data_IF_471182386366
#
_entry.id   IF_471182386366
#
_cell.length_a   1.000
_cell.length_b   1.000
_cell.length_c   1.000
_cell.angle_alpha   90.00
_cell.angle_beta   90.00
_cell.angle_gamma   90.00
#
_symmetry.space_group_name_H-M   'P 1'
#
loop_
_entity.id
_entity.type
_entity.pdbx_description
1 polymer ?
#
# COMPACT_ATOMS: atom_id res chain seq x y z
N UNK A 1 8.48 35.19 -19.91
CA UNK A 1 8.43 34.56 -20.64
C UNK A 1 8.76 32.81 -20.64
N UNK A 2 10.18 32.47 -19.60
CA UNK A 2 10.40 31.18 -20.20
C UNK A 2 10.55 30.75 -18.86
N UNK A 3 10.40 30.78 -17.77
CA UNK A 3 9.98 30.01 -16.34
C UNK A 3 8.68 30.08 -16.31
N UNK A 4 7.71 30.68 -16.63
CA UNK A 4 6.05 30.01 -17.05
C UNK A 4 5.96 29.08 -17.53
N UNK A 5 6.68 28.56 -18.41
CA UNK A 5 6.82 27.57 -19.47
C UNK A 5 7.25 26.37 -19.06
N UNK A 6 8.31 26.88 -18.39
CA UNK A 6 9.10 25.70 -17.49
C UNK A 6 8.50 25.14 -16.20
N UNK A 7 7.49 25.70 -15.95
CA UNK A 7 6.50 25.21 -14.48
C UNK A 7 5.11 24.70 -15.34
N UNK A 8 5.29 25.13 -16.48
CA UNK A 8 3.95 24.66 -17.22
C UNK A 8 4.11 22.76 -17.59
N UNK A 9 5.11 22.96 -18.44
CA UNK A 9 6.08 21.70 -18.66
C UNK A 9 5.98 20.63 -17.27
N UNK A 10 6.68 21.25 -15.78
CA UNK A 10 7.26 20.32 -14.78
C UNK A 10 5.66 19.96 -14.89
N UNK A 11 4.40 20.46 -14.31
CA UNK A 11 3.57 20.45 -13.85
C UNK A 11 3.04 19.51 -15.15
N UNK A 12 2.81 19.56 -15.98
CA UNK A 12 2.54 18.29 -17.05
C UNK A 12 2.91 17.36 -17.12
N UNK A 13 4.44 17.53 -16.81
CA UNK A 13 5.18 15.96 -16.50
C UNK A 13 4.73 15.10 -14.73
N UNK A 14 4.50 15.99 -13.93
CA UNK A 14 4.15 15.40 -13.19
C UNK A 14 2.54 14.50 -13.25
N UNK A 15 1.47 15.77 -13.85
CA UNK A 15 0.33 15.07 -14.32
C UNK A 15 0.28 13.60 -14.93
N UNK A 16 1.57 13.42 -15.79
CA UNK A 16 1.70 11.87 -16.35
C UNK A 16 1.87 11.19 -15.64
N UNK A 17 2.45 11.48 -14.55
CA UNK A 17 2.67 9.99 -13.53
C UNK A 17 1.23 10.19 -12.64
N UNK A 18 0.36 10.29 -13.14
CA UNK A 18 -0.85 9.76 -12.31
C UNK A 18 -0.70 7.96 -12.97
N UNK A 19 -0.69 7.17 -12.02
CA UNK A 19 -0.72 5.68 -11.46
C UNK A 19 -2.28 5.23 -12.11
N UNK A 20 -2.31 5.30 -12.74
CA UNK A 20 -3.63 4.55 -13.66
C UNK A 20 -3.50 2.92 -12.94
N UNK A 21 -4.15 3.29 -11.56
CA UNK A 21 -4.93 2.12 -11.10
C UNK A 21 -5.83 1.32 -12.26
N UNK A 22 -5.76 0.10 -12.53
CA UNK A 22 -7.04 -0.56 -13.61
C UNK A 22 -8.16 -0.41 -12.58
N UNK A 23 -9.09 0.04 -12.54
CA UNK A 23 -10.53 0.11 -11.52
C UNK A 23 -11.02 -1.15 -10.98
N UNK A 24 -10.74 -1.04 -9.82
CA UNK A 24 -10.81 -2.22 -8.50
C UNK A 24 -12.30 -3.13 -9.12
N UNK A 25 -11.51 -4.13 -9.97
CA UNK A 25 -12.31 -5.33 -10.64
C UNK A 25 -13.10 -5.89 -9.42
N UNK A 26 -14.74 -5.26 -9.57
CA UNK A 26 -15.44 -6.06 -8.48
C UNK A 26 -16.29 -7.47 -8.50
N UNK A 27 -15.25 -8.52 -8.87
CA UNK A 27 -15.48 -9.97 -8.89
C UNK A 27 -16.67 -10.54 -8.93
N UNK A 28 -17.50 -9.76 -7.14
CA UNK A 28 -18.64 -10.20 -6.75
C UNK A 28 -19.12 -9.68 -7.89
N UNK A 29 -19.81 -9.18 -8.67
CA UNK A 29 -20.60 -8.46 -10.22
C UNK A 29 -20.31 -9.32 -10.95
N UNK A 30 -19.52 -10.42 -11.12
CA UNK A 30 -19.51 -11.02 -12.08
C UNK A 30 -19.73 -12.73 -11.56
N UNK A 31 -19.66 -12.96 -10.44
CA UNK A 31 -20.43 -14.13 -10.12
C UNK A 31 -21.63 -14.02 -9.93
N UNK A 32 -22.25 -12.77 -9.29
CA UNK A 32 -23.54 -12.65 -9.36
C UNK A 32 -23.87 -12.45 -10.53
N UNK A 33 -23.61 -12.33 -11.93
CA UNK A 33 -24.17 -12.46 -13.08
C UNK A 33 -24.05 -14.23 -13.62
N UNK A 34 -23.89 -15.41 -13.08
CA UNK A 34 -24.39 -16.14 -13.01
C UNK A 34 -24.94 -17.37 -11.99
N UNK A 35 -25.72 -16.85 -11.21
CA UNK A 35 -26.54 -16.96 -10.06
C UNK A 35 -27.78 -17.82 -10.85
N UNK A 36 -27.46 -19.17 -10.55
CA UNK A 36 -28.73 -20.02 -11.10
C UNK A 36 -30.43 -19.71 -10.09
N UNK A 37 -31.51 -19.49 -10.77
CA UNK A 37 -32.29 -19.38 -10.39
C UNK A 37 -32.40 -20.20 -8.76
N UNK A 38 -31.80 -21.63 -8.49
CA UNK A 38 -31.74 -22.17 -7.09
C UNK A 38 -30.94 -21.16 -6.51
N UNK A 39 -29.52 -20.40 -6.57
CA UNK A 39 -28.96 -19.75 -6.21
C UNK A 39 -29.76 -18.39 -5.12
N UNK A 40 -30.16 -17.62 -6.22
CA UNK A 40 -31.09 -16.58 -5.84
C UNK A 40 -32.45 -17.24 -4.74
N UNK A 41 -32.80 -18.51 -4.70
CA UNK A 41 -33.86 -19.04 -3.88
C UNK A 41 -33.15 -19.29 -2.50
N UNK A 42 -32.17 -19.81 -2.62
CA UNK A 42 -30.89 -20.19 -1.96
C UNK A 42 -30.04 -18.35 -0.75
N UNK A 43 -30.18 -17.61 -1.81
CA UNK A 43 -30.03 -16.41 -0.37
C UNK A 43 -30.97 -15.58 -0.04
N UNK A 44 -32.47 -15.80 -0.59
CA UNK A 44 -33.54 -15.63 0.14
C UNK A 44 -34.12 -16.42 1.50
N UNK A 45 -33.74 -17.56 1.10
CA UNK A 45 -34.11 -18.83 2.02
C UNK A 45 -32.53 -18.46 3.41
N UNK A 46 -31.36 -18.34 3.06
CA UNK A 46 -30.33 -17.73 4.12
C UNK A 46 -30.92 -16.50 4.62
N UNK A 47 -31.23 -15.35 4.28
CA UNK A 47 -31.86 -14.39 4.56
C UNK A 47 -33.38 -14.42 5.56
N UNK A 48 -33.79 -15.54 5.34
CA UNK A 48 -35.29 -15.79 6.12
C UNK A 48 -34.86 -17.08 7.13
N UNK A 49 -34.10 -17.05 7.48
CA UNK A 49 -33.77 -18.57 8.18
C UNK A 49 -32.60 -17.73 9.26
N UNK A 50 -31.61 -16.41 8.57
CA UNK A 50 -30.94 -16.24 9.58
C UNK A 50 -30.86 -15.25 10.59
N UNK A 51 -32.88 -14.58 10.68
CA UNK A 51 -33.04 -14.27 10.85
C UNK A 51 -34.09 -14.84 12.93
N UNK A 52 -33.36 -14.00 14.07
CA UNK A 52 -34.04 -14.25 15.28
C UNK A 52 -35.22 -14.52 15.06
N UNK A 53 -36.21 -14.06 14.24
CA UNK A 53 -37.84 -13.97 14.15
C UNK A 53 -38.09 -15.00 14.06
N UNK A 54 -37.43 -16.07 12.78
CA UNK A 54 -37.98 -17.03 12.48
C UNK A 54 -37.82 -18.24 13.70
N UNK A 55 -36.40 -18.10 14.65
CA UNK A 55 -36.79 -19.14 15.45
C UNK A 55 -37.54 -18.98 16.66
N UNK A 56 -37.57 -17.63 16.81
CA UNK A 56 -39.03 -17.50 17.75
C UNK A 56 -40.48 -17.65 17.22
N UNK A 57 -40.56 -17.92 16.31
CA UNK A 57 -42.01 -18.59 15.51
C UNK A 57 -41.87 -20.22 15.67
N UNK A 58 -40.82 -20.12 15.14
CA UNK A 58 -40.46 -22.14 15.07
C UNK A 58 -40.76 -22.44 16.80
N UNK A 59 -40.37 -22.12 17.75
CA UNK A 59 -40.08 -22.42 18.78
C UNK A 59 -41.78 -22.13 19.45
N UNK A 60 -42.57 -20.83 18.81
CA UNK A 60 -43.68 -20.80 19.54
C UNK A 60 -44.14 -21.57 18.75
N UNK A 61 -44.44 -21.95 17.94
CA UNK A 61 -45.23 -23.32 17.01
C UNK A 61 -45.21 -24.67 18.07
N UNK A 62 -43.98 -25.20 18.40
CA UNK A 62 -43.55 -26.39 19.19
C UNK A 62 -44.70 -26.08 20.51
N UNK A 63 -44.46 -24.88 20.96
CA UNK A 63 -44.93 -24.28 22.28
C UNK A 63 -46.23 -24.54 22.56
N UNK A 64 -46.88 -24.07 21.18
CA UNK A 64 -48.37 -24.32 20.98
C UNK A 64 -49.15 -25.80 20.91
N UNK A 65 -47.96 -26.30 19.88
CA UNK A 65 -48.51 -27.87 19.84
C UNK A 65 -48.41 -28.57 21.24
N UNK A 66 -47.38 -28.80 21.74
CA UNK A 66 -47.30 -28.92 23.36
C UNK A 66 -48.28 -28.75 23.92
N UNK A 67 -48.90 -27.67 24.04
CA UNK A 67 -50.27 -26.78 24.96
C UNK A 67 -51.28 -27.43 24.26
N UNK A 68 -51.60 -27.49 23.23
CA UNK A 68 -52.45 -28.05 22.60
C UNK A 68 -52.85 -29.59 22.84
N UNK A 69 -51.79 -30.52 23.06
CA UNK A 69 -51.87 -31.92 24.01
C UNK A 69 -51.62 -31.94 24.84
N UNK A 70 -51.10 -31.21 25.62
CA UNK A 70 -50.40 -31.40 27.13
C UNK A 70 -51.89 -31.25 28.33
N UNK A 71 -52.23 -30.09 27.76
CA UNK A 71 -53.95 -29.68 27.91
C UNK A 71 -54.93 -30.03 27.30
N UNK A 72 -55.19 -31.34 27.07
CA UNK A 72 -56.03 -31.95 26.30
C UNK A 72 -57.29 -31.18 26.16
N UNK A 73 -56.74 -29.99 24.84
CA UNK A 73 -57.69 -28.79 24.65
C UNK A 73 -58.12 -29.48 23.21
N UNK A 74 -57.96 -30.30 22.89
CA UNK A 74 -58.59 -31.10 21.53
C UNK A 74 -58.36 -32.71 22.05
N UNK A 75 -59.12 -33.64 21.01
CA UNK A 75 -59.10 -35.03 21.12
C UNK A 75 -56.97 -35.40 21.43
N UNK A 76 -56.55 -35.75 22.30
CA UNK A 76 -55.15 -36.05 22.18
C UNK A 76 -55.01 -36.68 21.42
N UNK A 77 -53.92 -36.60 19.90
CA UNK A 77 -53.83 -36.97 19.22
C UNK A 77 -52.71 -37.64 19.27
N UNK A 78 -51.68 -37.02 20.20
CA UNK A 78 -50.17 -36.99 20.17
C UNK A 78 -49.85 -36.95 21.79
N UNK A 79 -50.02 -37.78 22.57
CA UNK A 79 -49.63 -38.49 23.77
C UNK A 79 -48.43 -37.82 24.35
N UNK A 80 -47.96 -37.47 25.25
CA UNK A 80 -46.75 -37.95 25.83
C UNK A 80 -46.13 -39.37 26.16
N UNK A 81 -45.04 -39.58 25.46
CA UNK A 81 -43.55 -38.52 25.21
C UNK A 81 -43.88 -38.15 23.55
N UNK A 82 -44.53 -37.50 22.87
CA UNK A 82 -45.03 -37.15 22.00
C UNK A 82 -44.53 -37.52 20.59
N UNK A 83 -44.35 -38.76 20.00
CA UNK A 83 -43.83 -39.51 19.31
C UNK A 83 -43.99 -39.00 17.67
N UNK A 84 -45.15 -38.03 17.55
CA UNK A 84 -45.33 -37.25 15.96
C UNK A 84 -44.31 -36.24 16.08
N UNK A 85 -44.41 -35.51 17.19
CA UNK A 85 -43.38 -34.42 17.43
C UNK A 85 -41.96 -34.50 17.26
N UNK A 86 -41.93 -35.45 18.02
CA UNK A 86 -40.20 -36.33 17.58
C UNK A 86 -40.08 -36.59 16.49
N UNK A 87 -40.74 -37.68 15.69
CA UNK A 87 -40.75 -37.88 14.36
C UNK A 87 -40.15 -36.56 13.45
N UNK A 88 -41.26 -35.82 13.43
CA UNK A 88 -41.01 -34.44 12.61
C UNK A 88 -40.20 -33.31 12.89
N UNK A 89 -39.64 -33.09 14.15
CA UNK A 89 -38.42 -32.64 14.58
C UNK A 89 -37.22 -33.28 13.81
N UNK A 90 -37.23 -34.86 14.06
CA UNK A 90 -35.96 -35.24 13.60
C UNK A 90 -35.99 -35.07 12.15
N UNK A 91 -36.72 -35.97 11.02
CA UNK A 91 -37.04 -35.01 9.67
C UNK A 91 -36.27 -33.80 9.15
N UNK A 92 -36.87 -32.62 10.35
CA UNK A 92 -36.35 -31.44 10.11
C UNK A 92 -34.89 -31.01 10.33
N UNK A 93 -34.42 -31.46 11.29
CA UNK A 93 -33.30 -32.06 11.30
C UNK A 93 -32.50 -32.29 10.41
N UNK A 94 -32.59 -33.21 10.24
CA UNK A 94 -31.72 -34.17 9.03
C UNK A 94 -31.84 -33.08 7.65
N UNK A 95 -33.03 -32.16 7.43
CA UNK A 95 -33.04 -31.28 5.97
C UNK A 95 -32.50 -30.10 6.89
N UNK A 96 -32.55 -29.61 8.00
CA UNK A 96 -31.57 -28.46 7.79
C UNK A 96 -29.76 -29.02 7.81
N UNK A 97 -29.39 -30.13 8.20
CA UNK A 97 -28.11 -30.40 8.10
C UNK A 97 -27.61 -30.37 6.40
N UNK A 98 -28.45 -30.69 5.65
CA UNK A 98 -28.05 -30.64 4.60
C UNK A 98 -27.96 -29.32 3.84
N UNK A 99 -29.27 -28.42 4.08
CA UNK A 99 -29.19 -27.10 3.77
C UNK A 99 -28.05 -26.41 4.45
N UNK A 100 -27.28 -26.42 5.86
CA UNK A 100 -26.55 -25.99 6.44
C UNK A 100 -25.15 -26.68 6.24
N UNK A 101 -24.98 -27.70 4.99
CA UNK A 101 -23.77 -27.93 4.33
C UNK A 101 -23.91 -27.29 3.25
N UNK A 102 -24.61 -27.86 2.19
CA UNK A 102 -24.55 -26.74 1.15
C UNK A 102 -24.37 -25.31 1.58
N UNK A 103 -24.71 -24.78 2.16
CA UNK A 103 -24.31 -23.01 2.91
C UNK A 103 -22.68 -23.52 2.97
N UNK A 104 -22.55 -24.16 4.19
CA UNK A 104 -21.08 -24.32 3.94
C UNK A 104 -20.32 -24.78 3.14
N UNK A 105 -20.37 -25.98 2.28
CA UNK A 105 -19.65 -25.58 1.29
C UNK A 105 -19.68 -24.24 0.07
N UNK A 106 -20.64 -23.65 -0.10
CA UNK A 106 -20.92 -22.12 -0.78
C UNK A 106 -19.78 -21.28 -0.20
N UNK A 107 -19.71 -21.00 1.39
CA UNK A 107 -18.72 -20.26 2.35
C UNK A 107 -17.22 -20.83 2.12
N UNK A 108 -16.93 -22.12 1.87
CA UNK A 108 -15.73 -22.52 1.49
C UNK A 108 -15.20 -22.08 0.40
N UNK A 109 -15.94 -22.48 -0.79
CA UNK A 109 -15.73 -21.85 -2.08
C UNK A 109 -15.58 -20.08 -1.98
N UNK A 110 -16.13 -19.53 -1.48
CA UNK A 110 -16.23 -18.09 -1.67
C UNK A 110 -14.81 -17.65 -0.71
N UNK A 111 -14.86 -18.30 0.42
CA UNK A 111 -13.79 -18.07 0.97
C UNK A 111 -12.18 -18.32 0.20
N UNK A 112 -12.04 -19.65 -0.45
CA UNK A 112 -10.71 -19.68 -1.09
C UNK A 112 -10.57 -19.08 -2.51
N UNK A 113 -11.54 -18.48 -3.32
CA UNK A 113 -11.57 -17.43 -3.71
C UNK A 113 -10.81 -15.84 -4.02
N UNK A 114 -11.72 -15.24 -2.42
CA UNK A 114 -11.04 -14.25 -1.28
C UNK A 114 -9.64 -14.56 -0.88
N UNK A 115 -9.57 -15.79 -0.69
CA UNK A 115 -7.49 -15.85 -0.03
C UNK A 115 -7.33 -15.82 -1.73
N UNK A 116 -7.08 -16.87 -2.76
CA UNK A 116 -6.53 -16.15 -3.83
C UNK A 116 -6.39 -14.86 -4.64
N UNK A 117 -7.42 -14.03 -4.45
CA UNK A 117 -7.34 -12.65 -4.27
C UNK A 117 -6.46 -11.76 -3.72
N UNK A 118 -6.76 -12.34 -2.13
CA UNK A 118 -5.60 -11.46 -0.85
C UNK A 118 -4.46 -12.00 -1.56
N UNK A 119 -3.75 -12.89 -2.37
CA UNK A 119 -2.71 -13.45 -2.45
C UNK A 119 -2.14 -12.45 -3.46
N UNK A 120 -3.04 -12.71 -4.58
CA UNK A 120 -2.37 -11.98 -5.60
C UNK A 120 -2.24 -10.61 -5.34
N UNK A 121 -2.81 -9.72 -4.38
CA UNK A 121 -3.33 -8.46 -3.81
C UNK A 121 -1.19 -8.57 -3.46
N UNK A 122 -1.33 -8.95 -2.28
CA UNK A 122 -0.34 -9.53 -1.80
C UNK A 122 1.41 -9.42 -2.37
N UNK A 123 1.37 -10.36 -3.72
CA UNK A 123 2.03 -10.33 -4.37
C UNK A 123 2.42 -8.67 -4.94
N UNK A 124 1.55 -8.50 -5.71
CA UNK A 124 1.63 -6.92 -6.22
C UNK A 124 2.02 -5.87 -5.15
N UNK A 125 1.70 -5.78 -4.24
CA UNK A 125 2.23 -4.81 -2.99
C UNK A 125 3.42 -4.88 -2.99
N UNK A 126 4.11 -6.32 -2.79
CA UNK A 126 5.37 -6.91 -2.62
C UNK A 126 6.51 -5.92 -3.86
N UNK A 127 5.53 -6.19 -5.04
CA UNK A 127 6.17 -5.59 -5.99
C UNK A 127 6.37 -4.42 -5.87
N UNK A 128 5.48 -3.43 -5.78
CA UNK A 128 5.38 -2.30 -5.45
C UNK A 128 6.36 -1.77 -4.53
N UNK A 129 6.39 -2.43 -3.28
CA UNK A 129 7.78 -2.10 -2.08
C UNK A 129 8.91 -2.16 -2.88
N UNK A 130 9.04 -2.99 -3.49
CA UNK A 130 10.39 -3.66 -4.19
C UNK A 130 10.88 -2.46 -4.79
N UNK A 131 9.77 -1.83 -5.61
CA UNK A 131 10.30 -1.02 -6.42
C UNK A 131 10.20 0.23 -5.95
N UNK A 132 9.89 1.34 -4.90
CA UNK A 132 9.88 1.86 -3.69
C UNK A 132 11.15 1.43 -3.23
N UNK A 133 11.32 0.70 -2.90
CA UNK A 133 12.74 0.49 -1.93
C UNK A 133 13.72 1.02 -2.86
N UNK A 134 13.63 0.36 -4.03
CA UNK A 134 14.66 0.92 -5.17
C UNK A 134 14.96 2.16 -5.77
N UNK A 135 13.68 3.09 -6.22
CA UNK A 135 13.98 4.13 -6.07
C UNK A 135 14.27 5.03 -4.51
N UNK A 136 14.19 4.97 -3.21
CA UNK A 136 14.44 5.41 -2.34
C UNK A 136 16.18 5.24 -2.06
N UNK A 137 16.60 3.99 -1.99
CA UNK A 137 17.98 3.72 -2.76
C UNK A 137 18.79 4.63 -4.13
N UNK A 138 18.08 4.76 -4.89
CA UNK A 138 18.83 5.42 -5.83
C UNK A 138 18.32 7.30 -5.39
N UNK A 139 17.56 7.65 -4.78
CA UNK A 139 17.63 8.79 -4.28
C UNK A 139 19.06 9.08 -3.45
N UNK A 140 19.25 8.17 -2.14
CA UNK A 140 20.31 8.42 -1.32
C UNK A 140 21.61 7.91 -2.36
N UNK A 141 21.43 7.37 -3.34
CA UNK A 141 23.06 7.58 -3.77
C UNK A 141 23.26 8.87 -4.80
N UNK A 142 21.63 9.36 -5.19
CA UNK A 142 21.88 11.02 -5.71
C UNK A 142 22.31 11.48 -4.73
N UNK A 143 21.85 11.53 -3.34
CA UNK A 143 21.69 12.55 -2.28
C UNK A 143 23.50 12.95 -2.14
N UNK A 144 23.73 11.21 -1.75
CA UNK A 144 25.67 11.21 -1.56
C UNK A 144 26.49 11.58 -2.54
N UNK A 145 26.15 11.90 -4.18
CA UNK A 145 27.10 12.51 -5.06
C UNK A 145 27.00 14.03 -4.65
N UNK A 146 25.85 14.40 -4.45
CA UNK A 146 25.83 15.99 -4.37
C UNK A 146 26.43 16.46 -3.01
N UNK A 147 26.04 15.62 -2.18
CA UNK A 147 26.93 16.21 -0.77
C UNK A 147 28.42 16.30 -1.08
N UNK A 148 28.98 14.89 -1.85
CA UNK A 148 30.15 14.60 -2.33
C UNK A 148 30.86 15.77 -2.77
N UNK A 149 29.95 16.68 -4.03
CA UNK A 149 30.58 17.35 -5.08
C UNK A 149 30.72 18.62 -4.29
N UNK A 150 29.78 19.19 -3.27
CA UNK A 150 29.74 20.36 -2.27
C UNK A 150 31.03 20.04 -1.46
N UNK A 151 31.41 19.28 -1.33
CA UNK A 151 32.24 18.89 -0.11
C UNK A 151 33.53 19.04 -1.07
N UNK A 152 33.66 18.73 -2.21
CA UNK A 152 34.62 19.00 -3.14
C UNK A 152 34.71 20.50 -3.89
N UNK A 153 34.14 20.97 -3.73
CA UNK A 153 33.51 22.65 -4.38
C UNK A 153 34.02 23.57 -3.30
N UNK A 154 33.53 23.48 -1.65
CA UNK A 154 34.28 23.83 -0.68
C UNK A 154 35.87 23.49 -0.25
N UNK A 155 36.16 22.61 -0.92
CA UNK A 155 38.07 22.55 -0.69
C UNK A 155 38.42 23.22 -1.83
N UNK A 156 37.70 23.32 -2.86
CA UNK A 156 38.20 24.21 -4.29
C UNK A 156 38.32 25.69 -3.94
N UNK A 157 37.19 25.86 -3.37
CA UNK A 157 37.03 27.39 -2.85
C UNK A 157 38.57 27.67 -2.39
N UNK A 158 38.42 26.92 -1.12
CA UNK A 158 39.83 27.23 -0.17
C UNK A 158 40.68 27.50 -0.35
N UNK A 159 41.29 26.75 -1.26
CA UNK A 159 42.40 26.70 -2.43
C UNK A 159 42.58 27.86 -3.16
N UNK A 160 41.71 28.50 -3.53
CA UNK A 160 41.23 29.66 -4.46
C UNK A 160 42.01 30.57 -3.91
N UNK A 161 41.46 30.61 -2.56
CA UNK A 161 41.43 32.00 -1.42
C UNK A 161 42.92 31.75 -1.06
N UNK A 162 43.60 30.69 -0.77
CA UNK A 162 44.97 30.83 -0.43
C UNK A 162 46.05 31.21 -1.44
N UNK A 163 45.63 30.35 -2.33
CA UNK A 163 46.31 30.97 -3.66
C UNK A 163 46.38 32.77 -4.13
N UNK A 164 44.90 33.40 -3.97
CA UNK A 164 45.00 34.39 -3.91
C UNK A 164 45.34 35.21 -2.81
N UNK A 165 45.78 34.49 -1.55
CA UNK A 165 46.18 35.42 -0.28
C UNK A 165 48.04 35.49 -0.39
N UNK A 166 48.31 34.47 -1.06
CA UNK A 166 49.80 33.91 -1.55
C UNK A 166 50.31 34.59 -2.93
N UNK A 167 49.21 35.25 -3.57
CA UNK A 167 49.75 36.53 -4.77
C UNK A 167 49.74 37.16 -4.27
N UNK A 168 48.46 37.80 -3.49
CA UNK A 168 48.46 39.05 -3.17
C UNK A 168 49.64 39.05 -2.13
N UNK A 169 50.65 38.41 -1.13
CA UNK A 169 51.52 38.21 -0.51
C UNK A 169 52.37 38.60 -1.01
N UNK A 170 52.57 38.22 -2.32
CA UNK A 170 53.56 37.82 -3.45
C UNK A 170 53.81 39.44 -4.36
N UNK A 171 53.28 39.63 -4.46
CA UNK A 171 52.72 40.79 -5.34
C UNK A 171 52.91 42.38 -4.53
N UNK A 172 52.58 42.27 -3.36
CA UNK A 172 53.35 43.59 -2.15
C UNK A 172 55.12 43.13 -2.31
N UNK A 173 55.67 42.33 -2.76
CA UNK A 173 57.09 42.39 -2.49
C UNK A 173 57.45 42.86 -3.94
N UNK A 174 57.58 43.44 -4.49
CA UNK A 174 58.29 44.27 -5.30
C UNK A 174 59.65 44.93 -5.60
N UNK A 175 60.66 44.62 -6.18
CA UNK A 175 62.00 45.26 -5.58
C UNK A 175 62.57 46.16 -5.49
N UNK A 176 63.33 46.67 -4.60
CA UNK A 176 64.30 47.87 -3.92
C UNK A 176 64.97 48.36 -5.17
N UNK A 177 65.32 49.44 -5.09
CA UNK A 177 65.92 50.16 -6.44
C UNK A 177 66.94 49.66 -6.59
N UNK A 178 67.78 49.79 -8.23
CA UNK A 178 69.43 48.92 -8.72
C UNK A 178 70.52 49.91 -8.17
N UNK A 179 71.44 49.32 -7.83
CA UNK A 179 72.36 50.52 -7.49
C UNK A 179 73.40 51.11 -7.99
N UNK A 180 73.75 52.49 -8.36
CA UNK A 180 74.54 53.17 -9.39
C UNK A 180 75.60 52.56 -9.74
N UNK A 181 75.79 53.17 -10.96
CA UNK A 181 77.34 52.58 -11.37
C UNK A 181 79.07 52.48 -10.79
N UNK A 182 79.79 52.44 -11.47
CA UNK A 182 81.22 51.92 -10.97
C UNK A 182 81.49 53.89 -11.19
N UNK A 183 81.73 53.74 -9.64
CA UNK A 183 83.10 55.28 -9.78
C UNK A 183 84.63 54.86 -9.89
N UNK A 184 85.82 55.20 -11.00
CA UNK A 184 87.11 55.21 -11.19
C UNK A 184 87.52 55.74 -10.53
N UNK A 185 88.27 55.58 -9.53
CA UNK A 185 89.81 56.43 -9.43
C UNK A 185 91.34 56.22 -10.30
N UNK A 186 92.12 57.40 -10.24
CA UNK A 186 92.65 58.00 -11.41
C UNK A 186 93.90 57.15 -11.65
N UNK A 187 94.78 57.22 -12.94
CA UNK A 187 96.00 56.40 -13.39
C UNK A 187 96.88 57.25 -12.99
N UNK A 188 97.44 56.13 -12.14
CA UNK A 188 99.40 56.71 -12.04
C UNK A 188 100.55 56.23 -12.76
N UNK A 189 100.82 57.00 -12.91
CA UNK A 189 102.37 56.64 -14.20
C UNK A 189 103.65 56.48 -13.43
N UNK A 190 104.30 55.75 -13.79
CA UNK A 190 105.73 55.58 -13.04
C UNK A 190 106.81 56.14 -14.40
N UNK A 191 107.33 57.10 -13.68
CA UNK A 191 108.81 57.37 -14.42
C UNK A 191 109.75 57.88 -13.39
N UNK A 192 111.21 57.78 -13.49
CA UNK A 192 111.94 56.98 -14.63
C UNK A 192 112.68 56.13 -13.60
#
# INVERSE_FOLDING_TARGET
>A
MSTAREIEDIARDLIKHQHDHPPVRDLNREVERRLTFADRVADDFARLVGSWVFVLVQAAILVVWILLNALNLIRPWDRYPFFFLNFILTLEAAVWVSVVLMAMNRLADRDRLRAQQDYELNVKAEEELKALMNHLMHQDEILLQIVNRLDRGDREMKRLARRLEEVLASNNETPAPKPAGPERPPISIPAP
#
